data_IF_885022802383
#
_entry.id   IF_885022802383
#
_cell.length_a   1.000
_cell.length_b   1.000
_cell.length_c   1.000
_cell.angle_alpha   90.00
_cell.angle_beta   90.00
_cell.angle_gamma   90.00
#
_symmetry.space_group_name_H-M   'P 1'
#
loop_
_entity.id
_entity.type
_entity.pdbx_description
1 polymer ?
#
# COMPACT_ATOMS: atom_id res chain seq x y z
N UNK A 1 18.41 0.90 18.73
CA UNK A 1 17.53 2.13 17.52
C UNK A 1 16.65 2.62 18.48
N UNK A 2 16.57 3.60 18.09
CA UNK A 2 15.37 4.82 18.54
C UNK A 2 14.58 4.98 17.13
N UNK A 3 13.31 4.19 17.52
CA UNK A 3 12.17 4.12 16.29
C UNK A 3 11.69 5.74 16.72
N UNK A 4 11.72 6.38 15.55
CA UNK A 4 10.45 7.66 15.19
C UNK A 4 9.31 7.62 15.24
N UNK A 5 8.12 8.21 16.12
CA UNK A 5 6.78 8.23 15.22
C UNK A 5 6.89 9.74 15.05
N UNK A 6 6.39 10.66 13.81
CA UNK A 6 6.25 11.67 13.32
C UNK A 6 5.14 11.83 12.65
N UNK A 7 3.97 12.60 13.51
CA UNK A 7 2.69 12.86 13.24
C UNK A 7 2.26 14.28 12.63
N UNK A 8 2.27 14.71 11.21
CA UNK A 8 2.34 15.61 11.02
C UNK A 8 0.92 16.58 11.27
N UNK A 9 0.86 17.87 11.79
CA UNK A 9 -0.19 18.26 11.93
C UNK A 9 -1.05 19.04 10.88
N UNK A 10 -1.64 18.06 9.97
CA UNK A 10 -1.92 18.64 8.59
C UNK A 10 -3.59 18.63 8.42
N UNK A 11 -4.40 18.61 8.05
CA UNK A 11 -5.43 18.81 8.01
C UNK A 11 -6.06 16.65 7.32
N UNK A 12 -4.94 16.44 6.88
CA UNK A 12 -4.92 14.78 6.88
C UNK A 12 -3.64 14.67 6.86
N UNK A 13 -3.84 13.94 8.25
CA UNK A 13 -2.23 13.59 9.12
C UNK A 13 -1.65 12.47 8.01
N UNK A 14 -0.50 12.46 8.04
CA UNK A 14 0.54 11.76 7.37
C UNK A 14 1.22 10.85 8.16
N UNK A 15 1.50 9.21 8.22
CA UNK A 15 1.71 8.47 9.27
C UNK A 15 2.93 8.62 8.72
N UNK A 16 4.65 8.87 8.88
CA UNK A 16 5.86 8.05 8.64
C UNK A 16 6.64 7.15 9.44
N UNK A 17 6.99 6.19 9.22
CA UNK A 17 8.08 5.31 9.92
C UNK A 17 8.96 4.63 9.01
N UNK A 18 10.20 4.31 9.69
CA UNK A 18 11.58 3.98 8.93
C UNK A 18 12.03 3.04 10.08
N UNK A 19 12.46 1.83 9.36
CA UNK A 19 13.69 0.92 10.07
C UNK A 19 13.36 -0.68 9.83
N UNK A 20 14.39 -1.28 10.52
CA UNK A 20 13.72 -2.88 10.30
C UNK A 20 12.37 -3.57 11.10
N UNK A 21 11.64 -4.35 10.41
CA UNK A 21 10.82 -5.08 11.19
C UNK A 21 10.98 -6.20 11.75
N UNK A 22 12.13 -6.71 10.64
CA UNK A 22 12.75 -8.49 11.23
C UNK A 22 14.03 -8.35 10.80
N UNK A 23 14.67 -9.78 11.60
CA UNK A 23 16.22 -9.44 10.60
C UNK A 23 16.73 -9.35 9.54
N UNK A 24 17.26 -8.13 8.71
CA UNK A 24 17.32 -8.38 7.97
C UNK A 24 16.38 -7.50 6.98
N UNK A 25 15.39 -6.90 7.05
CA UNK A 25 14.15 -6.63 6.31
C UNK A 25 13.79 -5.18 6.60
N UNK A 26 14.10 -4.38 5.98
CA UNK A 26 14.31 -2.58 6.56
C UNK A 26 12.86 -1.86 5.56
N UNK A 27 12.28 -1.39 5.90
CA UNK A 27 10.55 -0.95 5.41
C UNK A 27 10.82 0.41 5.91
N UNK A 28 10.07 0.89 4.71
CA UNK A 28 9.88 2.67 4.76
C UNK A 28 8.26 2.28 4.95
N UNK A 29 7.34 3.03 5.73
CA UNK A 29 6.42 3.18 5.48
C UNK A 29 5.76 4.34 5.69
N UNK A 30 4.45 5.07 4.92
CA UNK A 30 3.75 5.83 4.91
C UNK A 30 1.98 5.48 5.14
N UNK A 31 1.41 6.25 5.70
CA UNK A 31 -0.20 5.57 6.15
C UNK A 31 -0.70 7.07 5.77
N UNK A 32 -1.48 7.46 4.96
CA UNK A 32 -2.25 8.32 4.44
C UNK A 32 -3.63 7.77 4.81
N UNK A 33 -4.23 9.08 6.11
CA UNK A 33 -5.75 8.76 6.37
C UNK A 33 -6.82 9.67 5.83
N UNK A 34 -7.61 8.80 5.08
CA UNK A 34 -8.83 8.97 4.72
C UNK A 34 -9.44 10.75 5.18
N UNK A 35 -9.35 11.61 3.94
CA UNK A 35 -10.22 13.05 4.67
C UNK A 35 -11.54 13.21 4.66
N UNK A 36 -11.64 12.54 6.47
CA UNK A 36 -12.82 12.46 7.05
C UNK A 36 -13.86 14.11 6.40
N UNK A 37 -15.06 13.69 6.10
CA UNK A 37 -16.13 14.09 4.89
C UNK A 37 -15.97 15.62 5.96
N UNK A 38 -15.52 17.05 5.38
CA UNK A 38 -16.73 18.10 5.57
C UNK A 38 -17.88 18.15 4.87
N UNK A 39 -18.99 17.59 5.32
CA UNK A 39 -20.53 17.84 4.98
C UNK A 39 -20.62 19.04 4.85
N UNK A 40 -20.43 19.97 3.63
CA UNK A 40 -20.77 21.08 3.32
C UNK A 40 -21.49 21.02 1.62
N UNK A 41 -22.13 20.90 1.64
CA UNK A 41 -23.04 21.24 0.19
C UNK A 41 -22.30 21.20 -2.06
N UNK A 42 -23.38 20.58 -2.14
CA UNK A 42 -23.20 21.12 -3.75
C UNK A 42 -22.34 19.81 -4.11
N UNK A 43 -23.27 18.72 -5.15
CA UNK A 43 -23.28 18.28 -6.14
C UNK A 43 -22.79 18.48 -7.09
N UNK A 44 -21.57 17.76 -7.61
CA UNK A 44 -21.38 17.29 -9.14
C UNK A 44 -21.08 16.11 -9.88
N UNK A 45 -22.32 15.72 -10.36
CA UNK A 45 -22.52 14.39 -11.12
C UNK A 45 -21.77 14.34 -12.19
N UNK A 46 -21.35 13.04 -12.35
CA UNK A 46 -20.13 11.88 -13.42
C UNK A 46 -19.39 11.58 -12.77
N UNK A 47 -18.39 10.92 -11.81
CA UNK A 47 -17.99 9.51 -12.42
C UNK A 47 -18.33 8.77 -10.59
N UNK A 48 -19.76 8.23 -10.46
CA UNK A 48 -19.47 8.11 -8.77
C UNK A 48 -19.41 6.88 -8.50
N UNK A 49 -18.67 5.84 -9.46
CA UNK A 49 -18.37 4.35 -9.35
C UNK A 49 -17.29 4.20 -8.96
N UNK A 50 -15.77 4.94 -8.84
CA UNK A 50 -14.50 4.47 -8.50
C UNK A 50 -14.79 5.60 -7.11
N UNK A 51 -15.34 6.75 -7.44
CA UNK A 51 -14.92 7.77 -6.24
C UNK A 51 -15.75 7.45 -4.87
N UNK A 52 -16.92 6.44 -5.05
CA UNK A 52 -17.64 6.54 -3.64
C UNK A 52 -16.86 5.15 -2.91
N UNK A 53 -15.75 4.20 -3.48
CA UNK A 53 -15.13 3.29 -2.80
C UNK A 53 -13.60 4.25 -2.37
N UNK A 54 -13.30 5.10 -2.77
CA UNK A 54 -11.99 6.00 -2.43
C UNK A 54 -12.70 6.85 -0.89
N UNK A 55 -13.83 7.05 -0.56
CA UNK A 55 -14.37 8.11 0.23
C UNK A 55 -14.48 6.90 1.27
N UNK A 56 -13.42 6.86 2.22
CA UNK A 56 -12.75 6.17 3.48
C UNK A 56 -12.24 4.97 3.26
N UNK A 57 -11.57 4.39 2.27
CA UNK A 57 -10.08 3.46 1.86
C UNK A 57 -9.26 3.93 2.67
N UNK A 58 -8.28 3.01 3.18
CA UNK A 58 -6.85 3.69 3.77
C UNK A 58 -6.25 3.56 2.68
N UNK A 59 -4.98 4.50 2.83
CA UNK A 59 -3.98 4.08 1.62
C UNK A 59 -2.68 4.08 2.72
N UNK A 60 -1.55 2.89 2.43
CA UNK A 60 -0.89 2.29 2.66
C UNK A 60 0.29 2.51 1.51
N UNK A 61 1.68 3.28 1.73
CA UNK A 61 2.27 2.81 0.91
C UNK A 61 4.04 2.45 1.99
N UNK A 62 4.38 1.24 1.15
CA UNK A 62 5.62 0.95 2.17
C UNK A 62 6.81 0.64 0.89
N UNK A 63 7.64 1.14 1.08
CA UNK A 63 8.90 0.45 0.62
C UNK A 63 9.62 -0.87 1.25
N UNK A 64 10.56 -1.95 0.99
CA UNK A 64 10.54 -3.26 1.69
C UNK A 64 12.06 -3.87 0.78
N UNK A 65 12.91 -3.71 1.78
CA UNK A 65 14.60 -4.33 1.22
C UNK A 65 14.27 -5.95 1.58
N UNK A 66 14.07 -6.77 0.79
CA UNK A 66 13.65 -8.16 0.53
C UNK A 66 15.12 -9.18 0.40
N UNK A 67 15.57 -9.93 1.22
CA UNK A 67 16.87 -10.72 0.41
C UNK A 67 16.41 -11.80 0.03
N UNK A 68 16.76 -11.56 -1.53
CA UNK A 68 16.72 -12.40 -2.32
C UNK A 68 15.79 -12.12 -3.17
N UNK A 69 14.90 -11.28 -2.85
CA UNK A 69 14.08 -10.57 -4.11
C UNK A 69 14.48 -9.03 -4.12
N UNK A 70 15.03 -8.55 -3.58
CA UNK A 70 15.70 -6.90 -4.10
C UNK A 70 14.46 -5.51 -3.14
N UNK A 71 14.02 -4.92 -3.86
CA UNK A 71 13.23 -3.98 -3.68
C UNK A 71 12.05 -3.76 -4.03
N UNK A 72 10.95 -3.99 -2.80
CA UNK A 72 9.92 -3.92 -3.44
C UNK A 72 8.95 -2.81 -2.97
N UNK A 73 8.25 -2.44 -4.15
CA UNK A 73 6.81 -1.26 -3.37
C UNK A 73 5.97 -2.05 -2.86
N UNK A 74 5.16 -1.69 -1.87
CA UNK A 74 3.96 -1.85 -1.56
C UNK A 74 2.92 -0.82 -1.31
N UNK A 75 1.75 -0.94 -2.25
CA UNK A 75 0.21 0.40 -1.83
C UNK A 75 -0.55 -0.86 -1.55
N UNK A 76 -1.44 -0.53 -0.59
CA UNK A 76 -2.10 -1.31 -0.03
C UNK A 76 -3.43 -0.17 0.52
N UNK A 77 -4.48 -0.53 -0.28
CA UNK A 77 -5.74 -0.09 -0.14
C UNK A 77 -6.79 -0.82 1.17
N UNK A 78 -7.13 -0.40 2.11
CA UNK A 78 -8.05 -0.48 2.97
C UNK A 78 -9.48 -0.42 3.15
N UNK A 79 -10.43 -1.13 2.48
CA UNK A 79 -11.74 -1.15 2.89
C UNK A 79 -12.17 -1.98 4.53
N UNK A 80 -13.41 -1.65 4.47
CA UNK A 80 -13.86 -2.97 5.68
C UNK A 80 -14.11 -3.98 4.94
N UNK A 81 -13.15 -5.07 5.36
CA UNK A 81 -12.76 -6.58 5.36
C UNK A 81 -12.06 -6.99 4.12
N UNK A 82 -11.40 -5.62 3.02
CA UNK A 82 -11.19 -5.51 2.05
C UNK A 82 -9.65 -5.02 1.77
N UNK A 83 -9.05 -6.05 1.31
CA UNK A 83 -7.30 -5.44 1.33
C UNK A 83 -6.74 -5.75 -0.33
N UNK A 84 -6.54 -4.75 -1.15
CA UNK A 84 -5.96 -4.67 -2.36
C UNK A 84 -4.83 -4.60 -1.81
N UNK A 85 -3.80 -4.86 -2.42
CA UNK A 85 -2.38 -5.01 -2.45
C UNK A 85 -1.83 -5.00 -4.07
N UNK A 86 -1.33 -3.42 -3.93
CA UNK A 86 -0.16 -3.76 -5.37
C UNK A 86 1.14 -3.95 -5.01
N UNK A 87 2.03 -4.75 -5.25
CA UNK A 87 3.25 -5.02 -5.28
C UNK A 87 4.23 -4.82 -6.49
N UNK A 88 4.91 -4.06 -6.56
CA UNK A 88 6.12 -3.46 -7.68
C UNK A 88 7.63 -3.98 -7.62
N UNK A 89 7.98 -4.48 -8.22
CA UNK A 89 9.16 -5.25 -8.31
C UNK A 89 9.99 -4.74 -9.62
N UNK A 90 11.66 -4.60 -9.07
CA UNK A 90 12.44 -4.02 -10.26
C UNK A 90 12.87 -4.91 -11.65
N UNK A 91 12.52 -5.99 -11.31
CA UNK A 91 12.30 -7.10 -12.63
C UNK A 91 11.20 -7.99 -12.82
N UNK A 92 11.05 -9.23 -13.70
CA UNK A 92 10.12 -9.75 -14.44
C UNK A 92 10.58 -11.08 -13.77
N UNK A 93 11.63 -11.04 -12.93
CA UNK A 93 12.12 -12.47 -12.48
C UNK A 93 11.60 -12.64 -10.90
N UNK A 94 11.43 -11.66 -10.49
CA UNK A 94 11.18 -11.12 -9.40
C UNK A 94 9.68 -11.50 -9.26
N UNK A 95 8.66 -10.57 -9.99
CA UNK A 95 7.46 -10.86 -10.33
C UNK A 95 6.92 -12.51 -11.04
N UNK A 96 7.93 -13.02 -11.17
CA UNK A 96 7.46 -14.44 -11.44
C UNK A 96 7.30 -15.57 -10.52
N UNK A 97 8.72 -15.20 -9.45
CA UNK A 97 8.72 -15.55 -8.05
C UNK A 97 7.39 -14.84 -7.01
N UNK A 98 6.93 -13.83 -7.18
CA UNK A 98 6.07 -13.15 -6.67
C UNK A 98 4.65 -14.42 -7.07
N UNK A 99 4.39 -13.88 -7.88
CA UNK A 99 3.31 -14.86 -8.45
C UNK A 99 3.23 -16.16 -8.17
N UNK A 100 4.65 -17.12 -8.50
CA UNK A 100 4.20 -18.16 -7.52
C UNK A 100 3.97 -18.45 -6.19
N UNK A 101 4.37 -17.43 -5.01
CA UNK A 101 4.03 -17.21 -3.58
C UNK A 101 2.16 -16.91 -3.60
N UNK A 102 1.54 -15.94 -4.60
CA UNK A 102 0.19 -15.56 -4.71
C UNK A 102 -0.45 -16.14 -4.02
N UNK A 103 -0.58 -17.42 -3.89
CA UNK A 103 -1.80 -18.22 -3.36
C UNK A 103 -1.61 -18.26 -2.01
N UNK A 104 -0.51 -18.82 -1.51
CA UNK A 104 -0.08 -18.98 -0.12
C UNK A 104 -0.05 -17.40 0.99
N UNK A 105 0.62 -16.04 -0.09
CA UNK A 105 -0.12 -14.92 0.36
C UNK A 105 -1.33 -14.27 0.62
N UNK A 106 -2.08 -14.82 -0.11
CA UNK A 106 -3.46 -14.38 -0.21
C UNK A 106 -4.08 -15.54 0.57
N UNK A 107 -3.74 -16.66 0.91
CA UNK A 107 -4.19 -17.48 1.91
C UNK A 107 -3.96 -17.05 3.58
N UNK A 108 -3.06 -16.72 3.54
CA UNK A 108 -2.44 -15.81 5.17
C UNK A 108 -3.05 -14.34 5.18
N UNK A 109 -3.30 -13.49 4.12
CA UNK A 109 -4.17 -12.70 4.49
C UNK A 109 -5.28 -12.94 4.83
N UNK A 110 -6.20 -13.80 4.23
CA UNK A 110 -7.54 -13.93 4.66
C UNK A 110 -7.65 -14.57 5.76
N UNK A 111 -6.52 -15.60 6.65
CA UNK A 111 -6.47 -15.83 8.00
C UNK A 111 -6.21 -14.45 9.10
N UNK A 112 -5.44 -13.40 8.53
CA UNK A 112 -6.03 -12.40 8.96
C UNK A 112 -7.06 -11.59 9.35
N UNK A 113 -8.14 -12.32 8.38
CA UNK A 113 -9.46 -11.11 8.60
C UNK A 113 -10.17 -10.74 7.60
N UNK A 114 -9.19 -10.94 6.27
CA UNK A 114 -9.36 -9.91 5.40
C UNK A 114 -10.75 -11.22 4.45
N UNK A 115 -11.93 -10.68 3.77
CA UNK A 115 -12.73 -11.80 3.70
C UNK A 115 -12.38 -11.41 1.87
N UNK A 116 -12.03 -9.94 1.41
CA UNK A 116 -11.63 -10.28 0.23
C UNK A 116 -10.54 -9.74 -0.28
N UNK A 117 -9.47 -10.39 -1.27
CA UNK A 117 -8.07 -9.82 -1.33
C UNK A 117 -7.93 -9.88 -2.21
N UNK A 118 -7.57 -8.59 -3.04
CA UNK A 118 -7.07 -8.15 -4.05
C UNK A 118 -5.50 -8.27 -4.36
N UNK A 119 -4.81 -8.98 -5.19
CA UNK A 119 -3.07 -8.99 -5.18
C UNK A 119 -2.79 -8.92 -7.34
N UNK A 120 -2.32 -7.53 -6.97
CA UNK A 120 -1.44 -7.07 -8.39
C UNK A 120 -0.02 -7.32 -8.07
N UNK A 121 0.50 -7.53 -9.18
CA UNK A 121 2.02 -8.00 -9.49
C UNK A 121 2.09 -6.79 -10.82
N UNK A 122 3.10 -5.82 -10.23
CA UNK A 122 3.27 -5.63 -11.77
C UNK A 122 5.11 -4.54 -11.69
N UNK A 123 5.62 -4.62 -12.83
CA UNK A 123 6.92 -3.94 -13.16
C UNK A 123 6.93 -2.61 -12.86
N UNK A 124 7.92 -2.53 -11.58
CA UNK A 124 8.32 -0.82 -11.25
C UNK A 124 8.55 -0.24 -12.46
N UNK A 125 7.74 0.59 -12.97
CA UNK A 125 8.17 1.52 -14.10
C UNK A 125 9.47 2.44 -13.14
N UNK A 126 10.48 2.31 -13.72
CA UNK A 126 11.98 3.08 -14.04
C UNK A 126 10.63 4.67 -14.08
N UNK A 127 11.26 5.76 -13.25
CA UNK A 127 10.75 7.34 -13.66
C UNK A 127 11.83 7.16 -13.94
N UNK A 128 11.36 7.09 -15.13
CA UNK A 128 12.51 8.43 -16.18
C UNK A 128 12.77 9.94 -15.70
N UNK A 129 14.01 9.70 -15.32
CA UNK A 129 14.64 11.31 -15.39
C UNK A 129 14.27 11.59 -16.43
N UNK A 130 13.59 12.38 -16.81
CA UNK A 130 13.52 13.39 -17.57
C UNK A 130 14.56 14.73 -17.53
N UNK A 131 15.74 14.83 -17.82
CA UNK A 131 16.21 15.64 -17.80
C UNK A 131 16.12 17.19 -18.35
#
# INVERSE_FOLDING_TARGET
MRHQLEMLATPSPVLRWEGDVWSGVFMALVVQMPQGGQRGGEQSTSDEADEEADQGAWQTQMSLQVAGLGSLDVMLRFAPKQLDITLSAENQEVLARLHTGEADLRSRLQACGFEAVGLHMVERQGKGDSV
#
